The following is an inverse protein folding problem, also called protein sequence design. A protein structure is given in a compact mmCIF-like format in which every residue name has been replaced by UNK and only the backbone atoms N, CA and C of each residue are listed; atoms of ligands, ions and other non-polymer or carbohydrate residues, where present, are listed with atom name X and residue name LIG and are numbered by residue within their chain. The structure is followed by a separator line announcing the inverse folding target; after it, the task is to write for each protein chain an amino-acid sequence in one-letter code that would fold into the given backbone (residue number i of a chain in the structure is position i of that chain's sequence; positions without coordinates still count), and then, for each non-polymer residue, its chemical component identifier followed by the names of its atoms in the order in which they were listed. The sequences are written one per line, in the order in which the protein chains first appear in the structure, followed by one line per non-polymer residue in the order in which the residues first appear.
data_IF_363439901126
#
_entry.id   IF_363439901126
#
_cell.length_a   1.000
_cell.length_b   1.000
_cell.length_c   1.000
_cell.angle_alpha   90.00
_cell.angle_beta   90.00
_cell.angle_gamma   90.00
#
_symmetry.space_group_name_H-M   'P 1'
#
loop_
_entity.id
_entity.type
_entity.pdbx_description
1 polymer ?
#
# COMPACT_ATOMS: atom_id res chain seq x y z
N UNK A 1 15.35 -12.14 3.30
CA UNK A 1 14.24 -12.22 4.29
C UNK A 1 13.05 -11.49 3.71
N UNK A 2 12.11 -12.62 3.61
CA UNK A 2 10.54 -12.12 2.97
C UNK A 2 9.93 -11.40 4.05
N UNK A 3 9.59 -10.38 3.82
CA UNK A 3 8.79 -9.70 4.51
C UNK A 3 7.18 -8.89 4.31
N UNK A 4 6.45 -9.51 4.64
CA UNK A 4 4.61 -9.02 4.05
C UNK A 4 4.34 -7.80 3.83
N UNK A 5 4.05 -7.47 2.86
CA UNK A 5 3.39 -5.76 2.85
C UNK A 5 2.00 -5.87 2.67
N UNK A 6 1.24 -4.61 2.86
CA UNK A 6 -0.21 -4.26 2.49
C UNK A 6 -0.17 -2.84 1.92
N UNK A 7 -0.69 -2.92 0.54
CA UNK A 7 -1.10 -1.72 -0.07
C UNK A 7 -2.29 -1.26 0.34
N UNK A 8 -3.44 -0.58 0.97
CA UNK A 8 -4.83 -0.31 1.11
C UNK A 8 -5.06 0.59 0.18
N UNK A 9 -6.88 0.12 -0.28
CA UNK A 9 -7.21 0.88 -1.58
C UNK A 9 -8.90 0.76 -0.70
N UNK A 10 -9.63 1.39 -2.08
CA UNK A 10 -11.35 1.14 -1.33
C UNK A 10 -11.39 0.24 -2.41
N UNK A 11 -12.72 -0.46 -2.14
CA UNK A 11 -13.22 -1.45 -2.66
C UNK A 11 -13.45 -0.98 -4.41
N UNK A 12 -13.95 -0.11 -4.65
CA UNK A 12 -14.14 1.00 -5.97
C UNK A 12 -13.17 0.64 -6.94
N UNK A 13 -12.17 0.60 -6.29
CA UNK A 13 -10.80 0.73 -7.04
C UNK A 13 -10.58 -0.78 -7.77
N UNK A 14 -11.33 -1.48 -6.84
CA UNK A 14 -10.84 -3.28 -7.40
C UNK A 14 -10.94 -3.56 -8.51
N UNK A 15 -12.18 -3.26 -9.58
CA UNK A 15 -12.83 -3.40 -10.98
C UNK A 15 -11.95 -2.81 -11.70
N UNK A 16 -11.26 -1.29 -11.19
CA UNK A 16 -10.35 -0.74 -12.18
C UNK A 16 -8.66 -1.42 -12.10
N UNK A 17 -8.70 -2.04 -10.99
CA UNK A 17 -7.18 -3.01 -10.75
C UNK A 17 -7.10 -4.30 -11.65
N UNK A 18 -8.44 -4.72 -11.45
CA UNK A 18 -8.55 -5.83 -12.30
C UNK A 18 -8.46 -6.03 -13.75
N UNK A 19 -9.34 -4.66 -14.37
CA UNK A 19 -9.10 -4.42 -15.63
C UNK A 19 -7.94 -4.27 -16.01
N UNK A 20 -7.22 -4.01 -15.52
CA UNK A 20 -5.40 -3.02 -15.80
C UNK A 20 -4.36 -4.04 -15.65
N UNK A 21 -4.70 -5.02 -14.59
CA UNK A 21 -3.93 -6.53 -14.27
C UNK A 21 -2.96 -5.96 -13.58
N UNK A 22 -2.86 -4.93 -12.67
CA UNK A 22 -1.71 -4.11 -11.65
C UNK A 22 -2.64 -3.08 -11.28
N UNK A 23 -1.81 -2.35 -10.12
CA UNK A 23 -2.01 -1.45 -9.14
C UNK A 23 -0.88 -0.73 -9.86
N UNK A 24 -1.72 1.04 -10.19
CA UNK A 24 -0.74 1.67 -10.73
C UNK A 24 -0.08 2.59 -9.85
N UNK A 25 1.07 2.82 -10.21
CA UNK A 25 1.25 3.92 -8.91
C UNK A 25 0.41 5.79 -9.44
N UNK A 26 0.46 6.74 -8.22
CA UNK A 26 -0.55 7.96 -8.76
C UNK A 26 -0.21 9.04 -9.98
N UNK A 27 0.87 8.61 -10.18
CA UNK A 27 1.51 9.83 -11.05
C UNK A 27 1.05 8.96 -12.43
N UNK A 28 1.19 7.15 -13.07
CA UNK A 28 1.03 6.55 -13.98
C UNK A 28 -0.59 6.73 -14.06
N UNK A 29 -1.42 6.55 -12.79
CA UNK A 29 -2.90 6.47 -12.86
C UNK A 29 -3.50 7.84 -13.37
N UNK A 30 -2.60 9.19 -12.83
CA UNK A 30 -3.19 10.33 -13.58
C UNK A 30 -2.82 10.18 -14.76
N UNK A 31 -1.41 10.09 -15.35
CA UNK A 31 -0.89 10.51 -16.51
C UNK A 31 -2.49 9.13 -17.70
N UNK A 32 -2.82 7.96 -17.24
CA UNK A 32 -3.66 7.44 -17.99
C UNK A 32 -5.28 7.98 -17.45
N UNK A 33 -5.00 8.70 -17.06
CA UNK A 33 -6.90 9.32 -16.88
C UNK A 33 -7.60 7.92 -15.96
N UNK A 34 -7.19 7.19 -15.03
CA UNK A 34 -7.62 6.69 -14.07
C UNK A 34 -8.44 7.07 -13.15
N UNK A 35 -10.25 6.64 -12.97
CA UNK A 35 -10.57 6.88 -12.34
C UNK A 35 -10.26 6.11 -11.05
N UNK A 36 -10.11 6.64 -9.71
CA UNK A 36 -9.97 6.15 -8.24
C UNK A 36 -10.78 6.90 -7.40
N UNK A 37 -11.17 5.59 -6.53
CA UNK A 37 -11.43 6.36 -5.00
C UNK A 37 -10.35 6.41 -4.06
N UNK A 38 -9.92 8.42 -4.06
CA UNK A 38 -8.76 8.41 -2.81
C UNK A 38 -9.08 8.44 -1.56
N UNK A 39 -8.75 7.37 -0.75
CA UNK A 39 -8.73 7.66 0.74
C UNK A 39 -7.52 7.98 1.14
N UNK A 40 -6.42 8.72 0.71
CA UNK A 40 -5.43 9.73 1.11
C UNK A 40 -5.65 10.86 1.33
N UNK A 41 -4.99 11.90 1.97
CA UNK A 41 -4.96 12.89 1.73
C UNK A 41 -4.48 13.54 -0.11
N UNK A 42 -5.33 14.25 -0.30
CA UNK A 42 -5.11 14.78 -1.68
C UNK A 42 -3.41 15.96 -1.89
N UNK A 43 -3.51 16.40 -0.48
CA UNK A 43 -1.93 17.38 -0.39
C UNK A 43 -0.93 16.33 -0.15
N UNK A 44 -1.13 15.11 0.28
CA UNK A 44 0.34 14.74 0.80
C UNK A 44 0.52 13.56 -0.94
N UNK A 45 -0.54 13.33 -1.99
CA UNK A 45 -0.05 12.62 -2.75
C UNK A 45 0.06 13.68 -3.74
N UNK A 46 0.11 15.08 -4.15
CA UNK A 46 0.46 15.90 -4.78
C UNK A 46 1.92 16.17 -4.27
N UNK A 47 2.49 16.26 -2.72
CA UNK A 47 3.75 16.57 -2.40
C UNK A 47 4.66 15.08 -2.97
N UNK A 48 4.27 13.74 -2.63
CA UNK A 48 4.37 12.51 -3.62
C UNK A 48 5.21 12.70 -4.85
N UNK A 49 4.24 13.34 -5.83
CA UNK A 49 4.51 13.43 -7.24
C UNK A 49 5.55 14.59 -7.58
N UNK A 50 6.09 15.05 -6.59
CA UNK A 50 7.10 16.07 -6.82
C UNK A 50 8.46 15.84 -5.78
N UNK A 51 8.24 14.80 -4.84
CA UNK A 51 9.55 14.44 -3.92
C UNK A 51 10.26 13.54 -4.30
N UNK A 52 11.82 13.89 -5.02
CA UNK A 52 12.80 12.81 -5.49
C UNK A 52 13.04 11.60 -5.26
N UNK A 53 12.96 10.76 -5.39
CA UNK A 53 13.85 9.08 -5.34
C UNK A 53 15.53 9.46 -5.71
N UNK A 54 16.11 8.89 -5.01
CA UNK A 54 17.65 9.51 -5.12
C UNK A 54 18.45 7.33 -5.54
N UNK A 55 17.64 6.48 -5.20
CA UNK A 55 18.01 5.07 -5.50
C UNK A 55 16.84 4.03 -6.26
N UNK A 56 17.03 2.98 -6.56
CA UNK A 56 16.25 2.34 -7.25
C UNK A 56 16.08 2.93 -9.13
N UNK A 57 15.30 3.31 -9.68
CA UNK A 57 14.73 3.85 -10.85
C UNK A 57 14.84 5.61 -10.94
N UNK A 58 15.22 6.08 -9.75
CA UNK A 58 14.97 7.39 -9.35
C UNK A 58 13.48 7.59 -9.80
N UNK A 59 13.27 9.27 -10.12
CA UNK A 59 12.38 9.88 -10.61
C UNK A 59 11.77 10.34 -9.08
N UNK A 60 10.34 10.08 -8.68
CA UNK A 60 9.97 10.79 -7.47
C UNK A 60 8.80 9.76 -7.04
N UNK A 61 8.64 10.18 -5.60
CA UNK A 61 8.00 8.98 -4.85
C UNK A 61 6.37 8.70 -5.27
N UNK A 62 5.84 9.56 -5.58
CA UNK A 62 4.54 9.37 -6.79
C UNK A 62 5.02 8.52 -7.62
N UNK A 63 5.47 8.34 -8.21
CA UNK A 63 5.68 6.96 -9.36
C UNK A 63 6.22 5.50 -8.75
N UNK A 64 6.03 5.07 -7.72
CA UNK A 64 6.18 4.24 -6.53
C UNK A 64 4.80 3.90 -6.14
N UNK A 65 4.37 2.35 -6.51
CA UNK A 65 3.69 2.37 -5.83
C UNK A 65 3.89 1.71 -4.06
N UNK A 66 3.10 2.63 -3.03
CA UNK A 66 3.13 2.10 -1.78
C UNK A 66 2.87 0.86 -1.08
N UNK A 67 4.10 0.15 -0.40
CA UNK A 67 3.32 -0.53 0.99
C UNK A 67 3.73 -0.77 2.27
N UNK A 68 2.51 -0.86 3.20
CA UNK A 68 2.74 -0.30 4.75
C UNK A 68 3.15 -2.06 4.93
N UNK A 69 4.82 -1.71 5.94
CA UNK A 69 4.56 -2.91 6.70
C UNK A 69 4.09 -3.59 7.57
N UNK A 70 2.92 -3.06 7.76
CA UNK A 70 1.55 -3.75 8.55
C UNK A 70 0.40 -3.05 8.45
N UNK A 71 -0.79 -3.64 7.87
CA UNK A 71 -2.26 -3.86 7.82
C UNK A 71 -2.47 -2.52 9.11
N UNK A 72 -2.33 -2.26 9.87
CA UNK A 72 -2.80 -1.08 10.74
C UNK A 72 -2.11 0.02 10.87
N UNK A 73 -1.96 0.25 9.80
CA UNK A 73 -0.97 1.77 9.43
C UNK A 73 -1.34 3.06 10.00
N UNK A 74 -1.01 4.31 9.93
CA UNK A 74 -1.06 5.55 10.29
C UNK A 74 -1.87 5.95 9.51
N UNK A 75 -1.95 5.92 8.19
CA UNK A 75 -3.09 5.96 7.33
C UNK A 75 -4.11 5.60 7.20
N UNK A 76 -4.47 3.85 7.91
CA UNK A 76 -5.79 3.34 7.83
C UNK A 76 -6.60 4.06 9.46
N UNK A 77 -5.58 4.37 10.80
CA UNK A 77 -5.93 5.62 11.34
C UNK A 77 -6.65 6.38 11.14
N UNK A 78 -5.94 7.35 10.60
CA UNK A 78 -6.29 8.50 9.94
C UNK A 78 -8.05 8.39 9.18
N UNK A 79 -8.12 7.40 7.99
CA UNK A 79 -9.37 6.92 7.23
C UNK A 79 -10.16 6.66 8.64
N UNK A 80 -10.19 5.74 9.28
CA UNK A 80 -10.73 5.56 10.64
C UNK A 80 -11.58 6.75 11.19
N UNK A 81 -10.75 8.14 11.87
CA UNK A 81 -10.86 8.69 12.14
C UNK A 81 -11.93 9.91 11.13
N UNK A 82 -11.69 9.79 9.69
CA UNK A 82 -11.98 10.59 8.71
C UNK A 82 -11.48 11.59 8.60
N UNK A 83 -11.67 12.42 7.41
CA UNK A 83 -10.68 13.61 7.17
C UNK A 83 -10.84 14.50 5.73
N UNK A 84 -11.02 15.69 5.59
CA UNK A 84 -11.48 16.33 4.90
C UNK A 84 -11.98 16.08 3.08
N UNK A 85 -10.62 15.39 2.74
CA UNK A 85 -10.88 14.43 1.16
C UNK A 85 -11.35 13.06 1.52
N UNK A 86 -11.72 12.90 2.77
CA UNK A 86 -12.45 11.31 2.42
C UNK A 86 -12.81 10.73 4.02
N UNK A 87 -14.14 10.78 3.98
CA UNK A 87 -14.99 10.32 5.41
C UNK A 87 -15.91 9.16 5.16
N UNK A 88 -15.43 8.21 4.48
CA UNK A 88 -16.32 6.98 4.47
C UNK A 88 -15.48 5.75 5.11
N UNK A 89 -14.83 6.27 5.97
CA UNK A 89 -14.39 5.37 7.12
C UNK A 89 -13.77 4.24 6.31
N UNK A 90 -13.10 3.15 6.98
CA UNK A 90 -12.34 1.88 7.52
C UNK A 90 -12.96 0.79 6.81
N UNK A 91 -14.39 0.61 6.50
CA UNK A 91 -15.54 -0.42 6.26
C UNK A 91 -15.33 -1.08 4.94
N UNK A 92 -14.61 -0.28 4.00
CA UNK A 92 -15.10 -0.48 2.73
C UNK A 92 -13.82 -0.96 2.20
N UNK A 93 -12.45 -0.42 2.97
CA UNK A 93 -10.77 -0.67 2.91
C UNK A 93 -10.67 -2.13 2.42
N UNK A 94 -9.54 -2.21 1.41
CA UNK A 94 -9.27 -3.76 1.39
C UNK A 94 -7.60 -3.82 1.41
N UNK A 95 -7.14 -4.57 2.40
CA UNK A 95 -5.93 -4.65 2.48
C UNK A 95 -4.85 -5.80 1.10
N UNK A 96 -4.57 -5.25 0.28
CA UNK A 96 -4.05 -6.03 -0.77
C UNK A 96 -2.27 -6.30 -0.47
N UNK A 97 -2.50 -7.95 -0.29
CA UNK A 97 -1.30 -8.19 0.85
C UNK A 97 -0.44 -8.96 -0.44
N UNK A 98 1.04 -8.77 -0.30
CA UNK A 98 2.16 -9.29 -1.01
C UNK A 98 2.89 -9.42 0.03
N UNK A 99 4.20 -9.67 -0.19
CA UNK A 99 5.56 -9.77 0.06
C UNK A 99 6.73 -9.07 -0.60
N UNK A 100 7.94 -8.54 -0.37
CA UNK A 100 8.62 -7.82 -0.83
C UNK A 100 9.62 -8.47 -1.91
N UNK A 101 9.94 -9.54 -1.51
CA UNK A 101 10.83 -11.33 -2.61
C UNK A 101 9.65 -10.95 -4.09
N UNK A 102 8.24 -11.06 -3.36
CA UNK A 102 7.69 -11.87 -4.63
C UNK A 102 7.28 -10.15 -5.71
N UNK A 103 7.41 -9.47 -4.93
CA UNK A 103 6.89 -8.06 -6.26
C UNK A 103 8.54 -7.51 -6.46
N UNK A 104 9.36 -7.58 -5.87
CA UNK A 104 10.32 -7.53 -6.46
C UNK A 104 10.78 -8.48 -8.03
N UNK A 105 10.52 -9.83 -7.72
CA UNK A 105 10.73 -11.03 -8.95
C UNK A 105 9.76 -10.34 -10.45
N UNK A 106 9.04 -9.39 -10.40
CA UNK A 106 8.10 -8.65 -11.09
C UNK A 106 8.35 -7.03 -11.44
N UNK A 107 9.31 -6.62 -10.74
CA UNK A 107 9.39 -5.14 -10.21
C UNK A 107 10.92 -4.75 -9.91
N UNK A 108 12.19 -4.70 -10.88
CA UNK A 108 13.33 -4.72 -10.47
C UNK A 108 13.74 -3.44 -9.56
N UNK A 109 13.14 -2.22 -9.87
CA UNK A 109 12.74 -0.73 -9.24
C UNK A 109 12.13 -0.72 -8.12
N UNK A 110 12.31 -1.62 -6.91
CA UNK A 110 12.21 -1.40 -5.29
C UNK A 110 12.76 -1.10 -4.41
N UNK A 111 12.74 0.20 -3.76
CA UNK A 111 13.39 0.50 -2.13
C UNK A 111 12.33 0.62 -1.15
N UNK A 112 13.25 1.01 -0.23
CA UNK A 112 12.33 0.74 1.30
C UNK A 112 12.37 2.06 1.65
N UNK A 113 11.94 2.73 2.73
CA UNK A 113 12.11 3.86 3.86
C UNK A 113 11.89 3.35 4.94
N UNK A 114 12.74 3.59 6.01
CA UNK A 114 13.19 3.88 7.58
C UNK A 114 11.85 4.08 8.42
N UNK A 115 11.13 5.52 7.53
CA UNK A 115 10.14 5.99 7.87
C UNK A 115 9.63 6.55 7.20
N UNK A 116 8.58 7.47 7.37
CA UNK A 116 7.62 7.69 6.24
C UNK A 116 8.21 8.63 5.31
N UNK A 117 8.22 8.37 4.06
CA UNK A 117 9.02 8.66 2.81
C UNK A 117 8.66 9.98 2.05
N UNK A 118 7.74 10.80 3.21
CA UNK A 118 7.61 12.03 2.57
C UNK A 118 8.58 12.76 3.27
N UNK A 119 9.48 12.50 4.38
CA UNK A 119 10.08 13.42 5.43
C UNK A 119 11.62 13.57 4.93
N UNK A 120 12.04 14.61 5.10
CA UNK A 120 13.27 14.99 4.54
C UNK A 120 14.25 14.34 4.78
N UNK A 121 14.69 13.72 5.90
CA UNK A 121 15.49 12.88 6.29
C UNK A 121 15.44 11.67 6.67
N UNK A 122 14.30 10.88 5.71
CA UNK A 122 13.88 9.43 5.50
C UNK A 122 15.49 8.87 4.64
N UNK A 123 15.65 7.96 4.82
CA UNK A 123 16.53 7.50 3.99
C UNK A 123 15.72 6.21 3.14
N UNK A 124 16.23 6.66 1.83
CA UNK A 124 15.45 5.75 0.60
C UNK A 124 16.79 4.60 0.64
N UNK A 125 16.15 2.80 0.39
CA UNK A 125 17.05 2.50 1.16
C UNK A 125 16.77 0.83 -0.21
N UNK A 126 17.63 1.03 -1.63
CA UNK A 126 17.19 -0.35 -2.40
C UNK A 126 18.71 -1.64 -1.77
N UNK A 127 19.20 -1.42 -1.16
CA UNK A 127 19.90 -2.47 -0.73
C UNK A 127 18.45 -3.40 0.50
N UNK A 128 18.30 -4.46 -0.19
CA UNK A 128 17.32 -5.18 0.39
C UNK A 128 17.88 -5.99 1.86
N UNK A 129 19.26 -6.32 1.58
CA UNK A 129 19.66 -6.95 2.90
C UNK A 129 19.62 -5.98 4.26
N UNK A 130 20.07 -4.62 3.93
CA UNK A 130 18.69 -3.93 4.98
C UNK A 130 18.00 -3.86 5.67
N UNK A 131 17.26 -4.54 4.85
CA UNK A 131 15.52 -4.58 5.55
C UNK A 131 15.40 -5.16 7.21
N UNK A 132 16.38 -6.09 7.51
CA UNK A 132 16.53 -6.12 9.12
C UNK A 132 16.84 -5.03 9.83
N UNK A 133 17.43 -3.67 9.47
CA UNK A 133 17.83 -2.88 10.41
C UNK A 133 16.36 -2.29 10.60
N UNK A 134 15.08 -2.26 9.97
CA UNK A 134 13.82 -1.96 10.40
C UNK A 134 13.03 -2.98 11.72
N UNK A 135 12.93 -2.25 12.88
CA UNK A 135 12.19 -3.35 13.57
C UNK A 135 10.40 -3.33 12.80
N UNK A 136 11.01 -4.48 12.02
CA UNK A 136 9.06 -4.85 11.42
C UNK A 136 8.56 -6.16 12.83
N UNK A 137 9.04 -6.61 13.64
CA UNK A 137 8.32 -6.93 14.59
C UNK A 137 7.71 -6.16 15.87
N UNK A 138 8.10 -5.17 15.68
CA UNK A 138 7.68 -3.53 15.93
C UNK A 138 6.57 -2.87 15.44
N UNK A 139 6.56 -2.60 13.93
CA UNK A 139 5.77 -2.36 13.33
C UNK A 139 4.70 -3.05 13.08
N UNK A 140 4.93 -4.54 13.34
CA UNK A 140 3.65 -5.14 12.21
C UNK A 140 2.90 -5.45 13.88
N UNK A 141 3.41 -5.74 15.45
CA UNK A 141 2.39 -5.79 16.12
C UNK A 141 2.24 -4.69 17.37
N UNK A 142 3.22 -3.87 17.43
CA UNK A 142 2.56 -2.84 18.24
C UNK A 142 1.18 -2.18 17.59
N UNK A 143 0.40 -1.79 18.51
CA UNK A 143 -1.14 -1.71 18.70
C UNK A 143 -1.36 0.19 18.66
N UNK A 144 -0.30 0.93 19.82
CA UNK A 144 -0.05 2.02 19.85
C UNK A 144 1.15 2.61 19.55
N UNK A 145 1.20 3.53 18.26
CA UNK A 145 2.85 3.88 17.72
C UNK A 145 3.14 5.28 17.75
N UNK A 146 2.59 5.95 18.57
CA UNK A 146 2.46 7.27 19.05
C UNK A 146 4.17 7.70 19.63
N UNK A 147 4.59 6.30 20.18
CA UNK A 147 6.26 6.87 20.54
C UNK A 147 7.15 6.25 19.31
N UNK A 148 7.02 5.84 18.02
CA UNK A 148 7.40 5.56 17.00
C UNK A 148 6.66 5.53 15.45
N UNK A 149 6.12 6.60 15.56
CA UNK A 149 5.11 7.14 14.97
C UNK A 149 5.32 7.37 13.34
N UNK A 150 6.88 7.70 13.10
CA UNK A 150 7.71 7.98 11.51
C UNK A 150 8.01 6.52 11.51
N UNK A 151 8.38 5.68 12.35
CA UNK A 151 9.17 4.08 11.72
C UNK A 151 7.88 2.87 11.27
N UNK A 152 6.89 3.53 12.62
CA UNK A 152 5.30 2.72 11.79
C UNK A 152 4.96 3.16 10.26
N UNK A 153 5.12 4.48 9.61
CA UNK A 153 5.21 4.47 8.81
C UNK A 153 6.08 4.10 7.69
N UNK A 154 7.06 3.51 7.93
CA UNK A 154 8.22 3.16 6.85
C UNK A 154 7.54 1.97 5.79
N UNK A 155 7.79 2.64 4.48
CA UNK A 155 7.15 1.89 3.17
C UNK A 155 8.03 1.08 2.45
N UNK A 156 7.09 -0.04 1.83
CA UNK A 156 7.93 -0.42 0.74
C UNK A 156 7.31 0.33 -0.87
N UNK A 157 8.55 0.71 -1.61
CA UNK A 157 7.58 1.13 -2.75
C UNK A 157 8.55 0.48 -3.83
N UNK A 158 7.25 0.29 -4.87
CA UNK A 158 7.53 -0.20 -6.12
C UNK A 158 7.57 0.68 -7.23
N UNK A 159 8.48 0.68 -8.54
CA UNK A 159 8.01 1.46 -9.46
C UNK A 159 7.37 1.30 -10.47
N UNK A 160 6.59 2.65 -10.79
CA UNK A 160 5.50 2.67 -11.95
C UNK A 160 4.22 1.83 -11.40
N UNK A 161 4.47 0.24 -11.16
CA UNK A 161 3.03 -0.77 -11.45
C UNK A 161 3.63 -1.96 -10.71
N UNK A 162 2.44 -2.37 -9.79
CA UNK A 162 3.05 -4.00 -9.60
C UNK A 162 1.71 -4.88 -9.88
N UNK A 163 2.27 -6.08 -10.49
CA UNK A 163 1.11 -6.93 -11.20
C UNK A 163 0.11 -7.36 -10.29
N UNK A 164 -0.88 -7.67 -10.95
CA UNK A 164 -2.27 -8.11 -9.89
C UNK A 164 -1.75 -9.86 -9.31
N UNK A 165 -1.00 -10.07 -10.34
CA UNK A 165 -0.71 -12.00 -9.76
C UNK A 165 0.03 -11.88 -8.64
N UNK A 166 1.13 -10.92 -8.37
CA UNK A 166 1.65 -11.21 -7.29
C UNK A 166 1.15 -10.79 -5.74
N UNK A 167 -0.49 -10.41 -5.57
CA UNK A 167 -1.18 -10.40 -4.58
C UNK A 167 -1.51 -11.48 -4.38
N UNK A 168 -1.25 -11.80 -2.62
CA UNK A 168 -1.27 -13.25 -2.48
C UNK A 168 -2.87 -13.33 -1.79
N UNK A 169 -3.29 -12.35 -0.73
CA UNK A 169 -4.21 -12.73 -0.27
C UNK A 169 -5.28 -11.20 -0.40
N UNK A 170 -6.37 -10.85 -0.30
CA UNK A 170 -6.88 -9.88 0.17
C UNK A 170 -7.78 -9.68 1.50
N UNK A 171 -6.99 -8.91 2.17
CA UNK A 171 -7.85 -8.87 4.10
C UNK A 171 -9.27 -7.52 3.94
N UNK A 172 -10.42 -7.68 4.64
CA UNK A 172 -11.49 -7.21 4.08
C UNK A 172 -11.94 -7.12 5.82
N UNK A 173 -12.52 -6.02 6.13
CA UNK A 173 -13.17 -6.22 7.74
C UNK A 173 -14.09 -7.02 7.80
N UNK A 174 -15.34 -7.00 7.21
CA UNK A 174 -16.63 -7.69 7.57
C UNK A 174 -16.65 -8.91 6.01
N UNK A 175 -17.79 -10.33 6.80
CA UNK A 175 -18.29 -11.33 5.52
C UNK A 175 -18.64 -10.57 4.48
N UNK A 176 -19.50 -9.70 4.34
CA UNK A 176 -20.34 -8.83 3.47
C UNK A 176 -19.69 -8.26 2.48
N UNK A 177 -18.28 -7.57 2.62
CA UNK A 177 -17.33 -6.91 1.97
C UNK A 177 -16.35 -8.41 1.32
N UNK A 178 -16.44 -9.32 1.97
CA UNK A 178 -15.54 -10.18 1.75
C UNK A 178 -16.53 -11.08 0.18
N UNK A 179 -17.79 -11.19 0.34
CA UNK A 179 -18.71 -11.46 -0.90
C UNK A 179 -18.73 -10.80 -1.54
N UNK A 180 -18.70 -9.39 -1.67
CA UNK A 180 -18.75 -8.40 -2.72
C UNK A 180 -17.18 -8.19 -3.09
N UNK A 181 -16.29 -8.35 -2.32
CA UNK A 181 -15.21 -8.73 -3.11
C UNK A 181 -14.73 -10.19 -4.22
N UNK A 182 -15.37 -11.23 -3.36
CA UNK A 182 -15.72 -12.58 -3.93
C UNK A 182 -16.02 -12.02 -5.82
N UNK A 183 -16.97 -11.49 -5.69
CA UNK A 183 -18.07 -10.88 -6.78
C UNK A 183 -17.39 -10.90 -7.89
N UNK A 184 -16.66 -9.70 -7.40
CA UNK A 184 -15.66 -8.85 -8.41
C UNK A 184 -14.78 -9.68 -9.13
N UNK A 185 -14.12 -10.66 -8.11
CA UNK A 185 -13.31 -11.58 -8.56
C UNK A 185 -13.71 -12.30 -9.29
N UNK A 186 -15.05 -13.02 -9.51
CA UNK A 186 -15.54 -14.22 -10.43
C UNK A 186 -14.58 -14.57 -11.41
N UNK A 187 -14.59 -13.37 -12.19
CA UNK A 187 -14.38 -13.44 -13.89
C UNK A 187 -12.58 -13.04 -14.12
N UNK A 188 -11.94 -12.67 -12.59
CA UNK A 188 -10.37 -12.37 -12.60
C UNK A 188 -9.46 -13.71 -13.05
N UNK A 189 -8.69 -13.61 -13.73
CA UNK A 189 -7.40 -15.01 -14.28
C UNK A 189 -6.96 -15.50 -12.83
N UNK A 190 -6.59 -14.11 -12.12
CA UNK A 190 -5.51 -14.34 -10.53
C UNK A 190 -7.20 -14.24 -9.41
N UNK A 191 -6.89 -15.04 -8.80
CA UNK A 191 -8.11 -14.83 -7.38
C UNK A 191 -6.95 -14.97 -6.31
N UNK A 192 -6.67 -14.04 -5.61
CA UNK A 192 -6.43 -13.85 -4.24
C UNK A 192 -7.06 -14.94 -3.23
N UNK A 193 -6.46 -15.43 -1.90
CA UNK A 193 -7.33 -15.48 -1.11
C UNK A 193 -8.56 -14.66 -0.57
N UNK A 194 -9.56 -14.25 -0.24
CA UNK A 194 -9.95 -13.16 0.67
C UNK A 194 -10.17 -13.67 2.10
N UNK A 195 -9.98 -13.05 2.78
CA UNK A 195 -9.98 -13.40 4.30
C UNK A 195 -10.62 -12.09 5.04
N UNK A 196 -11.56 -12.48 5.66
CA UNK A 196 -11.84 -11.98 6.96
C UNK A 196 -10.90 -11.78 8.16
N UNK A 197 -10.54 -10.11 8.17
CA UNK A 197 -9.26 -10.05 9.74
C UNK A 197 -9.72 -8.75 9.77
N UNK A 198 -11.20 -8.67 10.90
CA UNK A 198 -11.34 -7.14 11.65
C UNK A 198 -10.11 -6.95 12.55
N UNK A 199 -9.37 -7.85 13.16
CA UNK A 199 -8.25 -7.05 13.58
C UNK A 199 -7.30 -6.31 13.12
N UNK A 200 -7.00 -6.05 11.53
CA UNK A 200 -6.47 -5.36 10.52
C UNK A 200 -6.99 -3.97 10.53
N UNK A 201 -7.95 -3.82 10.97
CA UNK A 201 -8.82 -2.43 11.01
C UNK A 201 -8.73 -1.88 12.73
N UNK A 202 -9.08 -0.34 12.65
CA UNK A 202 -8.96 0.32 13.90
C UNK A 202 -10.08 -0.01 14.59
#
# INVERSE_FOLDING_TARGET
MTVKVSHITHIDNLASILGQGCLWSDAKRIELGLVNQNIGYSHIKQRRLVRPVKVAAGGTIGQYVPFNFCPRSVMLYVIHCGHDDFDGGQDKVLHLISDTETVRLGNQHCFFTDIHADLDYAEQIDDFTRINELDIKRIINERYWQDFKEEKQAEFLAFESVQWTVIRQIGVKTQDVANEVNMLLQNAQHKPEVVVRPQWYY
#
